data_IF_614222944691
#
_entry.id   IF_614222944691
#
_cell.length_a   1.000
_cell.length_b   1.000
_cell.length_c   1.000
_cell.angle_alpha   90.00
_cell.angle_beta   90.00
_cell.angle_gamma   90.00
#
_symmetry.space_group_name_H-M   'P 1'
#
loop_
_entity.id
_entity.type
_entity.pdbx_description
1 polymer ?
#
# COMPACT_ATOMS: atom_id res chain seq x y z
N UNK A 1 7.60 -3.59 13.08
CA UNK A 1 6.58 -4.83 12.07
C UNK A 1 6.85 -6.03 11.38
N UNK A 2 8.19 -5.81 11.04
CA UNK A 2 8.81 -7.36 10.47
C UNK A 2 8.75 -8.10 11.77
N UNK A 3 9.39 -7.82 13.09
CA UNK A 3 8.78 -9.07 14.23
C UNK A 3 7.85 -9.72 14.17
N UNK A 4 6.97 -8.80 13.88
CA UNK A 4 5.09 -9.65 13.99
C UNK A 4 4.97 -10.93 12.44
N UNK A 5 5.39 -9.78 11.65
CA UNK A 5 5.51 -10.74 10.25
C UNK A 5 6.09 -11.83 9.98
N UNK A 6 7.52 -11.97 11.02
CA UNK A 6 7.80 -13.10 11.20
C UNK A 6 7.66 -14.09 11.80
N UNK A 7 6.64 -13.97 13.13
CA UNK A 7 6.10 -14.81 14.07
C UNK A 7 5.83 -16.16 13.24
N UNK A 8 5.98 -17.12 14.04
CA UNK A 8 5.29 -18.35 13.46
C UNK A 8 4.10 -18.20 13.29
N UNK A 9 3.47 -18.88 12.26
CA UNK A 9 1.96 -18.55 11.69
C UNK A 9 0.53 -18.89 12.66
N UNK A 10 0.73 -19.74 13.86
CA UNK A 10 0.24 -20.10 15.30
C UNK A 10 0.13 -18.88 15.52
N UNK A 11 1.42 -17.99 16.58
CA UNK A 11 1.52 -16.99 17.54
C UNK A 11 1.09 -15.64 16.46
N UNK A 12 1.49 -15.69 15.07
CA UNK A 12 0.62 -14.42 14.29
C UNK A 12 -0.93 -14.55 14.23
N UNK A 13 -1.47 -15.90 14.01
CA UNK A 13 -2.94 -15.93 14.19
C UNK A 13 -3.56 -15.64 15.33
N UNK A 14 -3.05 -16.19 16.58
CA UNK A 14 -3.67 -15.83 18.06
C UNK A 14 -3.52 -14.57 18.24
N UNK A 15 -2.44 -13.35 17.96
CA UNK A 15 -2.34 -12.24 17.70
C UNK A 15 -3.75 -11.53 17.05
N UNK A 16 -3.87 -11.65 16.23
CA UNK A 16 -5.17 -11.38 15.41
C UNK A 16 -6.46 -11.84 15.61
N UNK A 17 -6.56 -12.87 16.16
CA UNK A 17 -7.43 -13.54 16.88
C UNK A 17 -8.04 -12.54 17.99
N UNK A 18 -7.08 -12.42 18.94
CA UNK A 18 -7.05 -11.51 20.49
C UNK A 18 -7.85 -10.04 19.73
N UNK A 19 -7.41 -9.35 18.68
CA UNK A 19 -7.37 -8.39 18.27
C UNK A 19 -8.46 -8.47 17.43
N UNK A 20 -8.77 -9.08 16.75
CA UNK A 20 -10.48 -9.47 16.21
C UNK A 20 -11.40 -9.29 17.52
N UNK A 21 -11.57 -10.37 18.41
CA UNK A 21 -12.21 -10.36 19.59
C UNK A 21 -12.65 -9.03 20.15
N UNK A 22 -11.49 -8.33 20.45
CA UNK A 22 -11.64 -6.93 20.65
C UNK A 22 -12.17 -5.68 20.15
N UNK A 23 -11.76 -5.66 18.60
CA UNK A 23 -12.62 -5.36 17.67
C UNK A 23 -13.85 -5.38 17.19
N UNK A 24 -14.27 -6.07 17.45
CA UNK A 24 -15.51 -7.45 16.80
C UNK A 24 -15.60 -7.06 15.55
N UNK A 25 -14.30 -7.68 14.88
CA UNK A 25 -13.98 -7.50 13.17
C UNK A 25 -13.67 -9.24 12.88
N UNK A 26 -13.69 -9.56 11.71
CA UNK A 26 -12.98 -10.67 11.59
C UNK A 26 -11.34 -11.12 11.80
N UNK A 27 -10.49 -12.38 12.20
CA UNK A 27 -9.22 -12.47 11.81
C UNK A 27 -8.35 -12.02 10.58
N UNK A 28 -9.38 -12.13 9.27
CA UNK A 28 -9.02 -11.74 8.27
C UNK A 28 -8.89 -10.37 7.63
N UNK A 29 -10.12 -9.27 8.53
CA UNK A 29 -9.78 -8.10 8.67
C UNK A 29 -8.76 -7.87 8.89
N UNK A 30 -8.25 -8.33 10.28
CA UNK A 30 -7.32 -7.51 11.08
C UNK A 30 -5.64 -7.86 10.28
N UNK A 31 -5.82 -9.70 9.76
CA UNK A 31 -4.43 -10.02 9.30
C UNK A 31 -3.87 -8.80 8.30
N UNK A 32 -5.12 -8.96 7.05
CA UNK A 32 -5.29 -7.94 5.98
C UNK A 32 -5.03 -6.46 6.10
N UNK A 33 -5.30 -5.97 7.32
CA UNK A 33 -4.95 -4.22 7.67
C UNK A 33 -3.99 -4.34 8.45
N UNK A 34 -2.91 -5.27 9.01
CA UNK A 34 -1.59 -5.69 9.39
C UNK A 34 -0.99 -5.57 8.17
N UNK A 35 -1.15 -6.47 7.16
CA UNK A 35 -0.41 -6.64 5.68
C UNK A 35 -0.38 -5.22 5.00
N UNK A 36 -1.53 -4.50 5.00
CA UNK A 36 -1.45 -3.16 4.54
C UNK A 36 -0.67 -2.34 4.97
N UNK A 37 -0.72 -2.06 6.57
CA UNK A 37 0.07 -1.28 6.60
C UNK A 37 1.92 -1.60 7.07
N UNK A 38 1.97 -2.75 7.01
CA UNK A 38 3.51 -3.81 6.97
C UNK A 38 3.88 -3.29 5.04
N UNK A 39 2.86 -3.06 4.54
CA UNK A 39 3.28 -3.45 2.82
C UNK A 39 3.59 -1.21 2.59
N UNK A 40 2.98 -0.32 3.47
CA UNK A 40 3.32 0.76 3.51
C UNK A 40 4.47 1.22 4.40
N UNK A 41 4.78 0.61 5.03
CA UNK A 41 5.91 0.48 5.81
C UNK A 41 7.26 0.28 4.89
N UNK A 42 7.05 -0.94 4.56
CA UNK A 42 8.37 -1.14 3.70
C UNK A 42 8.60 -0.34 2.36
N UNK A 43 7.33 0.21 1.76
CA UNK A 43 7.47 0.73 0.29
C UNK A 43 8.28 2.17 0.87
N UNK A 44 7.72 2.81 1.95
CA UNK A 44 7.68 4.52 2.59
C UNK A 44 9.33 4.68 2.88
N UNK A 45 9.55 3.31 3.43
CA UNK A 45 10.93 2.78 3.65
C UNK A 45 12.46 2.37 3.10
N UNK A 46 12.34 2.30 1.84
CA UNK A 46 12.68 1.58 0.51
C UNK A 46 14.13 3.24 0.63
N UNK A 47 15.14 2.48 0.01
CA UNK A 47 16.37 3.26 -0.03
C UNK A 47 16.58 3.84 -1.53
N UNK A 48 16.04 5.23 -1.84
CA UNK A 48 16.12 6.20 -3.03
C UNK A 48 14.76 5.05 -3.90
N UNK A 49 13.72 5.62 -3.32
CA UNK A 49 12.26 5.03 -4.10
C UNK A 49 11.92 6.02 -5.32
N UNK A 50 11.93 4.84 -6.53
CA UNK A 50 11.48 6.04 -7.55
C UNK A 50 11.00 6.89 -7.60
N UNK A 51 10.80 8.28 -7.87
CA UNK A 51 10.02 8.91 -8.54
C UNK A 51 9.18 9.71 -7.26
N UNK A 52 9.31 9.83 -6.43
CA UNK A 52 8.78 10.33 -5.06
C UNK A 52 7.23 9.28 -5.12
N UNK A 53 6.75 9.16 -4.27
CA UNK A 53 5.55 8.19 -3.84
C UNK A 53 4.90 9.17 -2.61
N UNK A 54 3.58 8.78 -3.10
CA UNK A 54 2.49 9.69 -2.02
C UNK A 54 1.31 8.67 -2.02
N UNK A 55 0.65 8.62 -0.64
CA UNK A 55 -0.50 7.57 -0.26
C UNK A 55 -1.48 8.53 -0.41
N UNK A 56 -2.43 7.81 -1.37
CA UNK A 56 -3.67 8.98 -1.60
C UNK A 56 -4.61 7.62 -1.33
N UNK A 57 -6.12 8.09 -1.86
CA UNK A 57 -7.15 7.71 -1.73
C UNK A 57 -7.98 7.04 -0.65
N UNK A 58 -8.76 6.09 -0.55
CA UNK A 58 -9.86 5.66 0.47
C UNK A 58 -9.15 5.10 1.60
N UNK A 59 -7.84 4.45 1.57
CA UNK A 59 -7.31 3.78 2.36
C UNK A 59 -6.10 4.86 3.09
N UNK A 60 -6.13 6.05 2.75
CA UNK A 60 -5.25 7.01 3.25
C UNK A 60 -6.52 8.21 4.13
N UNK A 61 -7.54 8.18 3.61
CA UNK A 61 -8.92 8.87 4.52
C UNK A 61 -9.02 7.97 5.50
N UNK A 62 -8.70 6.99 5.65
CA UNK A 62 -9.47 5.64 6.76
C UNK A 62 -8.29 5.78 7.95
N UNK A 63 -6.87 5.66 7.09
CA UNK A 63 -6.07 5.04 8.18
C UNK A 63 -5.00 6.49 8.73
N UNK A 64 -5.27 7.53 8.35
CA UNK A 64 -4.86 8.48 8.37
C UNK A 64 -5.67 9.83 9.13
N UNK A 65 -6.97 9.62 8.50
CA UNK A 65 -7.30 11.07 8.99
C UNK A 65 -8.81 10.50 9.47
N UNK A 66 -8.70 9.05 9.74
CA UNK A 66 -10.31 8.35 10.33
C UNK A 66 -11.65 8.67 10.12
N UNK A 67 -11.69 9.46 8.50
CA UNK A 67 -13.17 9.85 7.50
C UNK A 67 -13.93 9.39 7.63
N UNK A 68 -13.32 7.79 7.13
CA UNK A 68 -14.38 7.06 6.64
C UNK A 68 -13.86 5.46 7.25
N UNK A 69 -15.62 4.47 7.97
CA UNK A 69 -15.59 3.03 8.76
C UNK A 69 -15.41 2.41 7.68
N UNK A 70 -14.64 2.51 6.23
CA UNK A 70 -14.29 1.03 5.57
C UNK A 70 -13.52 0.51 5.66
N UNK A 71 -12.90 -0.85 5.98
CA UNK A 71 -11.89 -1.79 5.40
C UNK A 71 -11.91 -1.13 3.98
N UNK A 72 -10.56 -0.54 3.80
CA UNK A 72 -9.99 -0.78 2.10
C UNK A 72 -8.83 -1.99 1.67
N UNK A 73 -9.09 -2.38 0.86
CA UNK A 73 -8.17 -3.38 0.66
C UNK A 73 -6.88 -3.28 -0.28
N UNK A 74 -7.24 -2.12 -1.29
CA UNK A 74 -6.58 -1.29 -2.13
C UNK A 74 -5.72 -0.04 -1.44
N UNK A 75 -4.40 0.21 -1.83
CA UNK A 75 -3.61 0.72 -1.65
C UNK A 75 -3.52 1.99 -2.82
N UNK A 76 -3.97 3.26 -2.44
CA UNK A 76 -4.20 4.02 -3.86
C UNK A 76 -2.16 4.51 -3.49
N UNK A 77 -1.45 4.98 -4.78
CA UNK A 77 0.04 5.59 -4.85
C UNK A 77 -0.05 6.37 -5.90
N UNK A 78 0.81 7.19 -5.53
CA UNK A 78 0.95 8.16 -6.64
C UNK A 78 2.32 8.93 -6.79
N UNK A 79 3.15 7.98 -8.44
CA UNK A 79 4.51 9.03 -8.35
C UNK A 79 4.36 10.31 -8.56
N UNK A 80 5.38 11.24 -8.31
CA UNK A 80 5.52 12.61 -8.91
C UNK A 80 5.57 12.56 -10.06
N UNK A 81 5.17 13.36 -10.84
CA UNK A 81 5.41 13.60 -11.82
C UNK A 81 6.52 14.35 -12.35
N UNK A 82 6.91 15.33 -11.74
CA UNK A 82 8.24 15.48 -11.64
C UNK A 82 9.44 14.46 -11.55
N UNK A 83 9.61 13.95 -10.65
CA UNK A 83 10.17 12.58 -10.41
C UNK A 83 10.14 12.15 -11.63
N UNK A 84 9.21 11.38 -12.28
CA UNK A 84 9.18 10.68 -13.61
C UNK A 84 9.84 11.75 -14.81
N UNK A 85 10.03 12.76 -14.56
CA UNK A 85 10.68 13.62 -16.32
C UNK A 85 9.78 14.70 -16.48
N UNK A 86 8.21 14.52 -15.85
CA UNK A 86 7.24 15.43 -16.23
C UNK A 86 7.09 16.50 -15.32
N UNK A 87 7.61 17.59 -15.99
CA UNK A 87 7.42 19.03 -15.04
C UNK A 87 7.63 20.28 -16.18
N UNK A 88 6.76 21.41 -15.38
CA UNK A 88 6.83 22.82 -16.57
C UNK A 88 6.31 22.50 -17.54
N UNK A 89 7.02 22.80 -18.76
CA UNK A 89 6.24 22.78 -20.42
C UNK A 89 6.04 20.99 -20.83
N UNK A 90 7.09 20.36 -20.49
CA UNK A 90 6.71 18.80 -20.25
C UNK A 90 5.52 18.04 -19.60
N UNK A 91 4.99 18.67 -18.73
CA UNK A 91 3.69 18.29 -17.73
C UNK A 91 2.86 18.11 -18.73
N UNK A 92 1.98 17.20 -18.74
CA UNK A 92 0.87 16.97 -19.82
C UNK A 92 -0.13 18.07 -19.57
N UNK A 93 -0.59 18.35 -18.19
CA UNK A 93 -1.13 19.09 -17.53
C UNK A 93 -1.44 20.36 -18.03
N UNK A 94 0.38 21.26 -18.15
CA UNK A 94 0.31 22.45 -18.66
C UNK A 94 -0.10 22.34 -19.92
N UNK A 95 -0.29 21.18 -20.92
CA UNK A 95 -0.41 21.45 -22.66
C UNK A 95 -1.45 22.01 -22.68
N UNK A 96 -1.27 23.01 -24.15
CA UNK A 96 -2.31 24.35 -24.28
C UNK A 96 -3.40 23.26 -25.17
N UNK A 97 -3.41 22.19 -25.75
CA UNK A 97 -4.30 21.52 -26.75
C UNK A 97 -4.36 20.07 -26.38
N UNK A 98 -5.63 19.44 -26.35
CA UNK A 98 -6.40 18.53 -25.77
C UNK A 98 -5.51 16.94 -26.52
N UNK A 99 -4.82 17.40 -27.82
CA UNK A 99 -4.30 16.37 -28.46
C UNK A 99 -2.97 16.02 -28.01
N UNK A 100 -2.20 16.99 -27.30
CA UNK A 100 -1.02 17.09 -26.78
C UNK A 100 -0.96 16.56 -25.72
N UNK A 101 -1.81 17.21 -24.91
CA UNK A 101 -2.29 16.83 -23.01
C UNK A 101 -2.73 15.21 -23.43
N UNK A 102 -3.38 14.24 -24.21
CA UNK A 102 -3.56 13.05 -24.33
C UNK A 102 -2.15 12.65 -24.72
N UNK A 103 -1.58 12.41 -25.58
CA UNK A 103 -0.37 11.73 -26.03
C UNK A 103 0.82 12.34 -24.78
N UNK A 104 1.00 13.25 -24.29
CA UNK A 104 2.02 13.48 -22.84
C UNK A 104 0.78 12.42 -21.51
N UNK A 105 -0.25 12.41 -21.92
CA UNK A 105 -0.65 11.83 -20.38
C UNK A 105 -0.41 10.03 -20.66
N UNK A 106 -0.34 9.51 -22.53
CA UNK A 106 0.13 8.43 -22.56
C UNK A 106 1.43 7.91 -22.51
N UNK A 107 2.16 8.90 -22.56
CA UNK A 107 3.45 8.81 -22.45
C UNK A 107 4.01 8.80 -20.97
N UNK A 108 3.47 9.67 -20.11
CA UNK A 108 3.52 9.61 -18.44
C UNK A 108 2.93 8.44 -18.39
N UNK A 109 1.76 7.52 -18.96
CA UNK A 109 1.35 6.41 -18.15
C UNK A 109 2.61 5.36 -18.39
N UNK A 110 2.76 5.21 -19.86
CA UNK A 110 4.29 4.33 -20.13
C UNK A 110 5.16 4.25 -19.28
N UNK A 111 5.65 5.52 -18.77
CA UNK A 111 6.68 5.49 -17.95
C UNK A 111 6.75 5.27 -16.65
N UNK A 112 5.17 5.51 -16.09
CA UNK A 112 4.84 4.85 -14.43
C UNK A 112 5.01 3.42 -15.17
N UNK A 113 4.56 2.62 -16.29
CA UNK A 113 4.39 0.94 -15.95
C UNK A 113 6.22 0.57 -16.15
N UNK A 114 5.97 1.39 -17.07
CA UNK A 114 8.20 0.92 -16.73
C UNK A 114 8.83 1.26 -15.99
N UNK A 115 8.73 1.99 -14.96
CA UNK A 115 9.56 2.54 -13.54
C UNK A 115 9.16 1.71 -12.43
N UNK A 116 7.32 1.20 -12.97
CA UNK A 116 6.97 -0.02 -11.84
C UNK A 116 7.56 -1.00 -12.29
N UNK A 117 7.79 -1.63 -13.22
CA UNK A 117 8.20 -3.28 -13.69
C UNK A 117 9.59 -3.15 -13.75
N UNK A 118 10.39 -2.04 -13.93
CA UNK A 118 12.08 -2.43 -13.91
C UNK A 118 12.40 -1.90 -12.44
N UNK A 119 11.80 -0.90 -11.68
CA UNK A 119 12.50 -0.18 -10.74
C UNK A 119 11.59 -0.97 -8.98
N UNK A 120 10.32 -0.44 -9.45
CA UNK A 120 9.67 -0.50 -7.88
C UNK A 120 9.67 -1.65 -7.68
N UNK A 121 9.07 -2.79 -9.00
CA UNK A 121 8.87 -4.50 -8.39
C UNK A 121 10.16 -5.03 -7.45
N UNK A 122 10.98 -4.76 -8.38
CA UNK A 122 12.55 -5.52 -8.07
C UNK A 122 13.16 -4.63 -6.61
N UNK A 123 12.68 -3.60 -6.68
CA UNK A 123 13.04 -3.04 -5.06
C UNK A 123 12.25 -3.68 -3.83
N UNK A 124 11.15 -3.59 -4.26
CA UNK A 124 10.03 -4.73 -3.29
C UNK A 124 10.14 -5.62 -2.78
N UNK A 125 10.50 -6.63 -3.85
CA UNK A 125 11.08 -7.81 -3.92
C UNK A 125 11.81 -8.14 -3.10
N UNK A 126 13.48 -7.33 -3.24
CA UNK A 126 14.62 -7.62 -2.45
C UNK A 126 14.27 -6.89 -0.77
N UNK A 127 13.34 -6.11 -1.14
CA UNK A 127 12.37 -5.47 0.27
C UNK A 127 11.67 -6.30 1.16
N UNK A 128 11.37 -7.27 0.36
CA UNK A 128 10.46 -8.24 1.06
C UNK A 128 10.98 -8.99 1.63
N UNK A 129 11.80 -9.94 0.90
CA UNK A 129 12.65 -11.20 0.45
C UNK A 129 13.77 -10.68 2.24
N UNK A 130 14.27 -9.71 2.40
CA UNK A 130 15.39 -9.21 3.58
C UNK A 130 14.23 -9.34 4.57
N UNK A 131 13.14 -9.20 4.64
CA UNK A 131 12.52 -9.14 5.99
C UNK A 131 11.54 -10.60 6.04
N UNK A 132 11.30 -11.21 4.84
CA UNK A 132 10.14 -12.41 4.90
C UNK A 132 11.05 -13.58 4.91
N UNK A 133 11.81 -13.52 4.40
CA UNK A 133 12.47 -14.50 3.73
C UNK A 133 12.27 -14.73 2.06
N UNK A 134 13.33 -15.76 1.80
CA UNK A 134 13.57 -15.74 0.13
C UNK A 134 12.29 -16.84 -0.89
N UNK A 135 11.26 -16.10 -1.36
CA UNK A 135 9.98 -16.91 -1.94
C UNK A 135 10.44 -18.18 -2.14
N UNK A 136 11.17 -18.77 -2.58
CA UNK A 136 11.34 -20.50 -2.32
C UNK A 136 11.11 -20.83 -1.24
N UNK A 137 11.05 -20.15 -0.02
CA UNK A 137 11.13 -20.94 1.20
C UNK A 137 9.75 -20.41 1.89
N UNK A 138 9.09 -19.94 1.43
CA UNK A 138 7.80 -18.86 2.05
C UNK A 138 6.56 -18.80 0.92
N UNK A 139 5.32 -18.09 1.90
CA UNK A 139 4.36 -18.29 0.81
C UNK A 139 3.66 -17.18 0.18
N UNK A 140 4.74 -16.20 0.12
CA UNK A 140 4.45 -14.80 -0.34
C UNK A 140 5.03 -14.66 -1.79
N UNK A 141 4.26 -13.69 -2.52
CA UNK A 141 4.83 -13.32 -3.74
C UNK A 141 4.45 -11.97 -4.22
N UNK A 142 5.16 -11.38 -5.18
CA UNK A 142 5.00 -9.56 -5.86
C UNK A 142 4.92 -10.10 -7.02
N UNK A 143 3.62 -9.29 -7.37
CA UNK A 143 3.67 -9.30 -8.98
C UNK A 143 2.91 -8.66 -10.08
N UNK A 144 2.90 -8.17 -10.90
CA UNK A 144 1.66 -7.19 -11.64
C UNK A 144 0.82 -8.02 -11.89
N UNK A 145 0.10 -7.04 -11.53
CA UNK A 145 -1.93 -8.23 -11.79
C UNK A 145 -2.13 -7.73 -13.20
N UNK A 146 -2.51 -8.87 -13.47
CA UNK A 146 -2.82 -9.26 -14.84
C UNK A 146 -4.22 -8.77 -15.13
N UNK A 147 -4.97 -8.48 -14.44
CA UNK A 147 -6.05 -7.89 -14.84
C UNK A 147 -6.56 -6.15 -14.82
N UNK A 148 -5.48 -5.70 -14.83
CA UNK A 148 -4.96 -4.49 -14.61
C UNK A 148 -4.57 -3.94 -15.72
N UNK A 149 -5.27 -3.75 -16.52
CA UNK A 149 -5.08 -2.87 -18.41
C UNK A 149 -4.37 -1.79 -18.46
N UNK A 150 -3.74 -0.98 -17.15
CA UNK A 150 -2.49 0.34 -16.84
C UNK A 150 -1.81 -0.01 -16.83
N UNK A 151 -1.54 -1.98 -16.63
CA UNK A 151 0.05 -2.04 -15.70
C UNK A 151 0.64 -1.35 -14.54
N UNK A 152 -0.15 -0.99 -13.87
CA UNK A 152 0.59 0.26 -12.93
C UNK A 152 0.06 -0.59 -11.41
N UNK A 153 -0.29 -1.62 -11.49
CA UNK A 153 -0.93 -2.55 -10.07
C UNK A 153 0.02 -3.65 -10.07
N UNK A 154 0.47 -3.91 -8.73
CA UNK A 154 1.31 -4.62 -7.93
C UNK A 154 0.06 -5.14 -6.85
N UNK A 155 0.12 -6.55 -6.78
CA UNK A 155 -0.11 -7.80 -5.71
C UNK A 155 0.69 -8.22 -5.19
N UNK A 156 0.69 -7.92 -3.67
CA UNK A 156 1.41 -8.54 -2.65
C UNK A 156 0.24 -9.67 -2.47
N UNK A 157 0.77 -10.81 -2.51
CA UNK A 157 -0.30 -12.12 -1.72
C UNK A 157 1.07 -12.22 -0.52
N UNK A 158 0.33 -11.90 0.51
CA UNK A 158 1.04 -11.73 1.67
C UNK A 158 0.91 -13.76 2.73
N UNK A 159 1.86 -14.23 3.48
CA UNK A 159 1.55 -15.29 4.54
C UNK A 159 0.79 -15.06 5.18
N UNK A 160 -0.18 -15.92 5.62
CA UNK A 160 -1.65 -16.17 5.94
C UNK A 160 -1.26 -16.61 7.13
N UNK A 161 -2.34 -16.61 8.23
CA UNK A 161 -2.17 -17.17 9.73
C UNK A 161 -3.39 -18.84 8.66
N UNK A 162 -2.98 -19.73 9.93
CA UNK A 162 -3.47 -20.95 9.81
C UNK A 162 -5.13 -20.68 10.12
N UNK A 163 -5.71 -19.92 10.06
CA UNK A 163 -7.10 -19.65 10.74
C UNK A 163 -7.99 -21.12 10.35
N UNK A 164 -8.81 -21.79 11.23
CA UNK A 164 -9.28 -22.89 11.16
C UNK A 164 -11.20 -21.64 10.40
N UNK A 165 -11.23 -21.86 9.29
CA UNK A 165 -12.38 -21.19 8.86
C UNK A 165 -13.46 -22.59 8.31
N UNK A 166 -14.89 -22.21 9.07
CA UNK A 166 -15.62 -23.35 8.58
C UNK A 166 -15.99 -23.68 7.06
N UNK A 167 -16.07 -24.39 6.96
CA UNK A 167 -15.81 -25.01 5.48
C UNK A 167 -16.94 -24.57 4.39
N UNK A 168 -17.97 -24.07 5.14
CA UNK A 168 -19.41 -23.11 4.60
C UNK A 168 -19.41 -21.96 4.24
N UNK A 169 -18.35 -20.78 4.69
CA UNK A 169 -18.33 -19.71 4.67
C UNK A 169 -17.43 -19.34 3.27
N UNK A 170 -18.26 -18.27 2.69
CA UNK A 170 -16.59 -17.99 1.42
C UNK A 170 -15.74 -17.19 1.88
N UNK A 171 -14.58 -17.01 1.65
CA UNK A 171 -13.56 -15.79 1.80
C UNK A 171 -13.97 -14.76 1.55
N UNK A 172 -14.65 -13.86 2.18
CA UNK A 172 -14.70 -12.51 1.61
C UNK A 172 -13.90 -11.60 1.78
N UNK A 173 -12.78 -11.99 1.63
CA UNK A 173 -11.55 -11.24 1.74
C UNK A 173 -10.46 -11.57 0.90
N UNK A 174 -10.01 -11.67 0.12
CA UNK A 174 -8.78 -12.45 -0.21
C UNK A 174 -7.10 -12.07 0.39
N UNK A 175 -6.72 -12.78 0.23
CA UNK A 175 -5.02 -12.85 1.09
C UNK A 175 -4.07 -11.80 0.13
N UNK A 176 -4.87 -10.66 -0.29
CA UNK A 176 -3.95 -9.87 -1.16
C UNK A 176 -3.79 -8.25 -0.48
N UNK A 177 -2.77 -7.77 -0.70
CA UNK A 177 -2.31 -6.22 -0.47
C UNK A 177 -2.55 -6.18 -2.29
N UNK A 178 -3.47 -5.34 -2.94
CA UNK A 178 -3.58 -4.62 -4.10
C UNK A 178 -2.98 -2.38 -3.77
N UNK A 179 -1.66 -2.67 -4.90
CA UNK A 179 -1.31 -1.71 -5.10
C UNK A 179 -1.15 -0.98 -6.21
N UNK A 180 -2.51 -0.02 -6.35
CA UNK A 180 -2.56 0.71 -7.76
C UNK A 180 -1.55 2.03 -7.90
N UNK A 181 -0.42 2.02 -8.59
CA UNK A 181 0.31 3.26 -8.53
C UNK A 181 -0.04 4.08 -9.78
N UNK A 182 -0.39 5.63 -9.90
CA UNK A 182 -0.59 6.12 -11.05
C UNK A 182 0.11 6.97 -10.98
N UNK A 183 0.18 8.51 -11.66
CA UNK A 183 1.04 9.52 -11.33
C UNK A 183 0.23 10.94 -11.72
N UNK A 184 -1.45 10.49 -12.07
CA UNK A 184 -2.28 11.54 -12.58
C UNK A 184 -2.46 12.81 -11.22
N UNK A 185 -2.37 12.43 -10.29
CA UNK A 185 -2.81 12.96 -9.33
C UNK A 185 -1.64 14.23 -8.72
N UNK A 186 -1.94 15.34 -8.57
CA UNK A 186 -1.24 16.70 -7.98
C UNK A 186 -0.87 15.80 -6.51
N UNK A 187 0.70 16.24 -6.26
CA UNK A 187 1.39 15.96 -4.87
C UNK A 187 1.16 16.82 -3.90
N UNK A 188 0.21 18.14 -3.86
CA UNK A 188 0.08 19.15 -3.12
C UNK A 188 -1.16 19.29 -2.61
N UNK A 189 -1.10 19.82 -1.45
CA UNK A 189 -0.45 19.44 -0.31
C UNK A 189 -0.41 17.79 0.41
N UNK A 190 0.92 17.84 0.76
CA UNK A 190 0.88 16.31 1.43
C UNK A 190 1.52 16.56 2.44
N UNK A 191 1.10 15.65 3.60
CA UNK A 191 1.21 15.71 4.94
C UNK A 191 2.28 14.88 5.06
N UNK A 192 2.87 14.61 6.21
CA UNK A 192 3.64 13.40 7.02
C UNK A 192 2.53 12.53 7.95
N UNK A 193 1.93 12.23 7.79
CA UNK A 193 1.76 10.73 8.34
C UNK A 193 1.69 9.56 8.90
N UNK A 194 1.60 9.03 10.42
CA UNK A 194 2.02 7.79 10.76
C UNK A 194 0.58 6.69 10.14
N UNK A 195 1.14 5.23 10.08
CA UNK A 195 -0.04 4.65 9.89
C UNK A 195 0.29 3.47 10.52
N UNK A 196 -0.81 3.10 11.60
CA UNK A 196 -0.49 1.96 12.48
C UNK A 196 -1.87 0.93 12.48
N UNK A 197 -1.64 -0.31 12.83
CA UNK A 197 -2.54 -1.55 12.43
C UNK A 197 -3.32 -1.74 13.93
N UNK A 198 -4.39 -2.20 13.38
CA UNK A 198 -4.99 -2.92 14.48
C UNK A 198 -4.59 -3.32 15.72
N UNK A 199 -3.95 -4.30 15.28
CA UNK A 199 -3.06 -5.13 16.35
C UNK A 199 -2.05 -4.42 17.05
N UNK A 200 -1.38 -3.19 16.07
CA UNK A 200 -0.32 -2.66 16.97
C UNK A 200 -0.69 -1.61 18.03
N UNK A 201 -2.10 -0.99 17.47
CA UNK A 201 -2.50 0.12 18.39
C UNK A 201 -3.39 -0.82 19.45
N UNK A 202 -3.68 -1.97 19.44
CA UNK A 202 -4.68 -3.02 20.44
C UNK A 202 -3.74 -3.46 21.30
N UNK A 203 -2.17 -4.41 20.60
CA UNK A 203 -1.20 -4.87 21.39
C UNK A 203 0.18 -3.97 21.38
N UNK A 204 0.45 -3.16 21.61
CA UNK A 204 2.02 -2.00 21.04
C UNK A 204 2.93 -3.08 21.50
N UNK A 205 3.21 -3.82 22.73
CA UNK A 205 4.09 -4.24 23.53
C UNK A 205 4.39 -5.26 22.66
N UNK A 206 3.71 -6.02 22.42
CA UNK A 206 3.80 -6.96 20.79
C UNK A 206 4.90 -6.47 19.60
N UNK A 207 4.97 -5.11 19.69
CA UNK A 207 5.79 -4.69 17.94
C UNK A 207 6.71 -3.85 18.82
N UNK A 208 8.48 -4.20 18.05
CA UNK A 208 9.19 -3.57 18.77
C UNK A 208 9.65 -1.94 17.97
N UNK A 209 8.94 -1.62 17.01
CA UNK A 209 8.63 -0.81 15.99
C UNK A 209 7.29 -1.01 15.33
N UNK A 210 6.02 -0.34 16.26
CA UNK A 210 4.40 -0.73 15.88
C UNK A 210 4.21 0.27 14.63
N UNK A 211 4.80 1.10 14.58
CA UNK A 211 4.33 2.30 13.46
C UNK A 211 5.08 2.42 11.96
N UNK A 212 4.16 2.67 11.22
CA UNK A 212 5.13 2.89 9.76
C UNK A 212 5.92 3.94 9.52
N UNK A 213 6.40 4.68 10.30
CA UNK A 213 7.05 5.94 9.98
C UNK A 213 6.32 6.78 9.56
N UNK A 214 6.99 8.16 9.24
CA UNK A 214 6.41 9.02 8.45
C UNK A 214 5.97 8.79 7.21
N UNK A 215 5.20 8.71 6.48
CA UNK A 215 4.64 8.69 5.65
C UNK A 215 4.17 10.11 5.04
N UNK A 216 4.64 10.11 3.39
CA UNK A 216 4.09 11.45 2.70
C UNK A 216 2.91 10.85 2.32
N UNK A 217 1.26 11.35 2.87
CA UNK A 217 0.33 11.26 2.63
C UNK A 217 -0.33 12.52 2.23
N UNK A 218 -1.08 12.81 1.25
CA UNK A 218 -1.96 13.81 0.08
C UNK A 218 -2.46 14.27 1.07
N UNK A 219 -2.46 15.14 1.68
CA UNK A 219 -3.68 16.08 2.76
C UNK A 219 -4.54 16.49 2.20
N UNK A 220 -5.66 15.97 2.77
CA UNK A 220 -6.98 16.86 2.50
C UNK A 220 -6.91 18.07 3.28
N UNK A 221 -6.57 19.03 2.16
CA UNK A 221 -7.00 20.53 2.61
C UNK A 221 -8.56 19.86 2.80
N UNK A 222 -9.50 20.23 4.31
CA UNK A 222 -10.61 19.98 4.10
C UNK A 222 -10.82 21.71 3.90
N UNK A 223 -11.04 21.87 3.00
CA UNK A 223 -11.46 23.87 2.64
C UNK A 223 -12.23 23.91 3.45
N UNK A 224 -12.05 24.26 4.55
CA UNK A 224 -13.09 25.61 5.24
C UNK A 224 -14.19 25.95 5.00
N UNK A 225 -15.15 25.09 4.56
CA UNK A 225 -16.19 25.79 3.66
C UNK A 225 -16.46 26.75 4.58
N UNK A 226 -16.37 27.76 4.30
CA UNK A 226 -16.85 29.99 5.01
C UNK A 226 -18.39 29.78 4.17
#
# INVERSE_FOLDING_TARGET
MDDVARLPTGDRADLFAATARQRRLTSEIIEKDFWVCWTLKRLFTLPDPPAGLLFKGGTSLSKVFGVIDRFSEDVDLSFDRAGLGFSGESDPLNSPTGKQRKHGLEALAKTCQRIIRERLLPQLVAAFSDALGEPHSTTWTMELAEDDPDGQTLLFRYPTGNWSRPADELAYIRPVVRLEIGARSDHWPAIEATVISYAAADFPNVFRRPVSGNLPVFGVMLAKAR
#
